data_IF_322639282791
#
_entry.id   IF_322639282791
#
_cell.length_a   1.000
_cell.length_b   1.000
_cell.length_c   1.000
_cell.angle_alpha   90.00
_cell.angle_beta   90.00
_cell.angle_gamma   90.00
#
_symmetry.space_group_name_H-M   'P 1'
#
loop_
_entity.id
_entity.type
_entity.pdbx_description
1 polymer ?
#
# COMPACT_ATOMS: atom_id res chain seq x y z
N UNK A 1 17.85 -15.31 -3.69
CA UNK A 1 16.90 -15.02 -4.84
C UNK A 1 15.67 -14.11 -4.53
N UNK A 2 14.93 -13.61 -5.21
CA UNK A 2 14.41 -12.68 -5.31
C UNK A 2 12.69 -14.15 -5.58
N UNK A 3 12.49 -15.03 -5.99
CA UNK A 3 11.58 -16.05 -5.64
C UNK A 3 11.07 -16.51 -4.46
N UNK A 4 11.79 -16.08 -3.34
CA UNK A 4 11.66 -16.17 -1.86
C UNK A 4 10.43 -15.57 -1.75
N UNK A 5 9.98 -14.30 -2.28
CA UNK A 5 9.17 -13.31 -1.74
C UNK A 5 7.43 -13.47 -2.85
N UNK A 6 7.86 -14.42 -3.59
CA UNK A 6 6.94 -14.79 -4.48
C UNK A 6 5.84 -15.32 -3.71
N UNK A 7 4.10 -15.27 -3.62
CA UNK A 7 2.98 -16.12 -2.86
C UNK A 7 2.88 -17.12 -3.96
N UNK A 8 2.30 -18.20 -3.43
CA UNK A 8 1.75 -19.06 -4.30
C UNK A 8 0.15 -18.53 -4.55
N UNK A 9 -0.48 -17.87 -3.86
CA UNK A 9 -1.85 -17.05 -3.94
C UNK A 9 -1.39 -15.69 -3.82
N UNK A 10 -2.13 -14.45 -4.91
CA UNK A 10 -2.01 -13.04 -4.74
C UNK A 10 -3.05 -13.04 -4.72
N UNK A 11 -3.62 -12.11 -3.33
CA UNK A 11 -5.35 -11.39 -3.66
C UNK A 11 -4.40 -9.87 -3.79
N UNK A 12 -5.24 -9.34 -4.75
CA UNK A 12 -5.11 -7.91 -4.95
C UNK A 12 -6.97 -7.57 -4.35
N UNK A 13 -7.00 -5.85 -3.36
CA UNK A 13 -8.51 -5.42 -3.19
C UNK A 13 -8.15 -3.90 -3.63
N UNK A 14 -9.08 -4.07 -4.21
CA UNK A 14 -10.24 -2.26 -4.25
C UNK A 14 -9.22 -2.29 -5.98
N UNK A 15 -8.67 -0.95 -5.69
CA UNK A 15 -8.03 -0.30 -7.16
C UNK A 15 -6.32 -0.59 -7.26
N UNK A 16 -5.94 0.18 -8.36
CA UNK A 16 -4.82 0.56 -8.83
C UNK A 16 -3.59 0.96 -7.34
N UNK A 17 -2.60 0.05 -7.00
CA UNK A 17 -1.92 -0.42 -6.55
C UNK A 17 -0.77 1.37 -7.06
N UNK A 18 -0.17 1.73 -5.97
CA UNK A 18 1.01 2.55 -5.90
C UNK A 18 2.45 2.96 -6.21
N UNK A 19 2.77 1.78 -6.26
CA UNK A 19 3.91 1.26 -5.93
C UNK A 19 4.52 0.51 -7.61
N UNK A 20 5.26 0.92 -8.24
CA UNK A 20 5.73 0.83 -9.92
C UNK A 20 6.21 -0.31 -9.06
N UNK A 21 7.37 -0.60 -8.09
CA UNK A 21 8.37 -1.92 -7.93
C UNK A 21 7.29 -3.04 -7.38
N UNK A 22 6.44 -2.96 -6.74
CA UNK A 22 5.33 -4.23 -6.46
C UNK A 22 4.77 -4.86 -7.75
N UNK A 23 4.67 -4.06 -8.58
CA UNK A 23 4.09 -3.62 -9.78
C UNK A 23 4.87 -4.84 -10.64
N UNK A 24 5.91 -4.14 -10.89
CA UNK A 24 6.71 -4.90 -11.91
C UNK A 24 7.28 -6.54 -11.32
N UNK A 25 7.48 -6.51 -9.89
CA UNK A 25 7.95 -7.59 -9.47
C UNK A 25 6.99 -8.83 -9.47
N UNK A 26 5.99 -8.65 -9.55
CA UNK A 26 4.86 -9.61 -9.57
C UNK A 26 4.63 -9.68 -11.24
N UNK A 27 4.68 -8.67 -11.91
CA UNK A 27 4.56 -9.09 -13.23
C UNK A 27 6.19 -10.06 -13.34
N UNK A 28 7.41 -9.49 -13.43
CA UNK A 28 8.02 -10.16 -13.61
C UNK A 28 8.50 -11.59 -13.05
N UNK A 29 7.80 -11.91 -11.86
CA UNK A 29 7.72 -13.26 -10.64
C UNK A 29 6.49 -13.36 -10.23
N UNK A 30 5.39 -13.67 -11.30
CA UNK A 30 3.97 -14.30 -11.17
C UNK A 30 3.74 -14.86 -10.18
N UNK A 31 3.07 -14.75 -9.37
CA UNK A 31 2.21 -15.80 -8.55
C UNK A 31 1.76 -17.63 -9.08
N UNK A 32 1.41 -18.30 -8.43
CA UNK A 32 0.89 -19.45 -9.41
C UNK A 32 -0.83 -18.98 -9.25
N UNK A 33 -1.11 -18.33 -9.02
CA UNK A 33 -2.72 -17.72 -9.16
C UNK A 33 -2.80 -15.89 -8.42
N UNK A 34 -3.42 -15.58 -8.94
CA UNK A 34 -3.97 -13.99 -8.77
C UNK A 34 -5.75 -13.96 -8.83
N UNK A 35 -5.95 -13.22 -7.71
CA UNK A 35 -7.47 -13.30 -7.13
C UNK A 35 -7.66 -11.80 -7.04
N UNK A 36 -8.22 -10.84 -8.22
CA UNK A 36 -9.59 -10.19 -7.50
C UNK A 36 -10.38 -9.91 -6.79
N UNK A 37 -10.58 -8.87 -5.78
CA UNK A 37 -11.74 -8.78 -4.98
C UNK A 37 -11.73 -7.61 -4.87
N UNK A 38 -13.34 -6.46 -5.69
CA UNK A 38 -13.61 -5.61 -5.11
C UNK A 38 -15.51 -5.50 -6.10
N UNK A 39 -15.77 -4.32 -5.51
CA UNK A 39 -17.21 -4.17 -5.53
C UNK A 39 -17.40 -4.11 -6.85
N UNK A 40 -16.86 -3.67 -7.71
CA UNK A 40 -17.30 -3.23 -9.38
C UNK A 40 -17.40 -5.16 -10.38
N UNK A 41 -18.00 -4.76 -11.29
CA UNK A 41 -17.96 -6.00 -12.31
C UNK A 41 -16.86 -5.71 -13.29
N UNK A 42 -15.94 -4.84 -12.81
CA UNK A 42 -14.74 -4.49 -13.82
C UNK A 42 -13.57 -5.07 -12.82
N UNK A 43 -12.47 -6.67 -13.58
CA UNK A 43 -11.38 -6.97 -12.89
C UNK A 43 -10.49 -6.41 -13.19
N UNK A 44 -9.50 -5.25 -12.65
CA UNK A 44 -8.62 -5.16 -12.56
C UNK A 44 -7.61 -5.91 -12.77
N UNK A 45 -6.78 -6.09 -13.60
CA UNK A 45 -5.63 -6.96 -14.21
C UNK A 45 -4.55 -6.39 -13.55
N UNK A 46 -3.35 -5.73 -12.32
CA UNK A 46 -2.53 -5.07 -11.79
C UNK A 46 -1.34 -5.67 -11.93
N UNK A 47 -1.66 -7.24 -12.26
CA UNK A 47 0.01 -7.59 -12.88
C UNK A 47 -0.19 -8.26 -13.82
N UNK A 48 -1.07 -8.43 -15.31
CA UNK A 48 -1.17 -8.81 -15.97
C UNK A 48 -1.11 -10.04 -16.33
N UNK A 49 -2.10 -11.00 -15.41
CA UNK A 49 -2.15 -12.29 -14.73
C UNK A 49 -3.23 -12.19 -13.85
N UNK A 50 -4.93 -12.00 -13.84
CA UNK A 50 -5.81 -12.13 -13.55
C UNK A 50 -6.06 -13.73 -13.78
N UNK A 51 -6.53 -14.66 -12.88
CA UNK A 51 -6.81 -15.47 -12.76
C UNK A 51 -8.30 -15.97 -12.49
N UNK A 52 -8.35 -14.62 -11.32
CA UNK A 52 -10.28 -14.52 -11.07
C UNK A 52 -10.41 -13.70 -10.26
N UNK A 53 -11.66 -12.98 -10.64
CA UNK A 53 -12.21 -11.89 -10.02
C UNK A 53 -13.47 -12.67 -9.26
N UNK A 54 -13.74 -11.92 -8.28
CA UNK A 54 -14.94 -11.65 -7.15
C UNK A 54 -15.41 -10.77 -6.67
N UNK A 55 -16.38 -10.22 -7.52
CA UNK A 55 -16.89 -9.12 -7.25
C UNK A 55 -18.15 -8.90 -6.25
N UNK A 56 -17.62 -8.81 -5.65
CA UNK A 56 -18.07 -9.05 -3.66
C UNK A 56 -17.60 -7.77 -2.62
N UNK A 57 -17.86 -7.35 -1.30
CA UNK A 57 -17.05 -6.47 -0.62
C UNK A 57 -16.44 -7.69 -0.31
N UNK A 58 -15.07 -7.01 0.15
CA UNK A 58 -14.01 -7.69 1.07
C UNK A 58 -14.10 -8.43 2.21
N UNK A 59 -14.56 -7.75 3.09
CA UNK A 59 -15.02 -8.26 4.23
C UNK A 59 -16.07 -9.55 3.99
N UNK A 60 -16.90 -9.62 3.06
CA UNK A 60 -17.53 -10.90 2.83
C UNK A 60 -16.88 -11.45 2.49
N UNK A 61 -16.13 -11.37 1.67
CA UNK A 61 -15.52 -12.69 1.05
C UNK A 61 -14.32 -12.99 1.95
N UNK A 62 -13.22 -12.47 3.09
CA UNK A 62 -12.33 -12.96 4.10
C UNK A 62 -13.39 -13.56 5.10
N UNK A 63 -14.49 -13.11 5.77
CA UNK A 63 -15.01 -13.54 6.61
C UNK A 63 -15.94 -14.92 6.08
N UNK A 64 -16.34 -15.73 4.76
CA UNK A 64 -16.76 -16.49 4.16
C UNK A 64 -14.91 -17.39 4.03
N UNK A 65 -14.05 -17.02 3.87
CA UNK A 65 -12.73 -17.52 3.79
C UNK A 65 -12.66 -18.32 4.99
N UNK A 66 -12.72 -17.61 6.26
CA UNK A 66 -12.26 -17.58 7.41
C UNK A 66 -12.71 -18.72 8.09
N UNK A 67 -14.17 -19.37 7.67
CA UNK A 67 -15.05 -20.27 8.16
C UNK A 67 -14.87 -21.70 7.41
N UNK A 68 -14.43 -21.47 6.12
CA UNK A 68 -14.50 -22.71 5.31
C UNK A 68 -12.25 -22.61 5.22
N UNK A 69 -11.69 -21.64 5.24
CA UNK A 69 -9.94 -22.32 5.26
C UNK A 69 -9.95 -22.96 6.19
N UNK A 70 -8.97 -24.40 5.95
CA UNK A 70 -8.20 -25.02 7.04
C UNK A 70 -6.71 -24.13 6.80
N UNK A 71 -6.55 -23.18 7.91
CA UNK A 71 -5.37 -22.65 8.33
C UNK A 71 -4.06 -23.91 8.22
N UNK A 72 -3.24 -23.90 6.79
CA UNK A 72 -1.79 -24.07 6.56
C UNK A 72 -0.97 -23.16 7.26
N UNK A 73 -0.44 -23.90 8.47
CA UNK A 73 0.76 -22.79 8.97
C UNK A 73 1.87 -23.02 8.40
N UNK A 74 2.50 -22.48 7.60
CA UNK A 74 3.60 -22.32 6.53
C UNK A 74 3.92 -20.91 7.22
N UNK A 75 5.06 -20.70 8.51
CA UNK A 75 5.67 -19.88 8.92
C UNK A 75 6.66 -19.06 8.09
N UNK A 76 7.27 -20.29 7.35
CA UNK A 76 8.53 -19.81 6.92
C UNK A 76 8.27 -18.38 5.80
N UNK A 77 7.02 -18.13 4.75
CA UNK A 77 6.72 -16.89 3.85
C UNK A 77 6.29 -15.79 4.53
N UNK A 78 5.69 -15.75 5.81
CA UNK A 78 5.65 -14.53 6.12
C UNK A 78 7.18 -14.59 7.94
N UNK A 79 7.69 -15.36 7.96
CA UNK A 79 9.19 -15.10 8.21
C UNK A 79 10.45 -14.40 7.53
N UNK A 80 10.11 -14.89 6.15
CA UNK A 80 11.02 -14.05 5.31
C UNK A 80 10.62 -12.69 4.89
N UNK A 81 9.41 -12.68 5.02
CA UNK A 81 8.93 -11.20 4.41
C UNK A 81 9.43 -9.97 5.52
N UNK A 82 8.93 -10.45 7.12
CA UNK A 82 9.19 -9.84 8.15
C UNK A 82 10.91 -9.37 8.17
N UNK A 83 11.71 -10.53 8.09
CA UNK A 83 12.85 -10.59 7.99
C UNK A 83 13.74 -9.79 7.30
N UNK A 84 12.80 -9.19 5.99
CA UNK A 84 13.39 -7.93 5.26
C UNK A 84 12.80 -6.88 5.92
N UNK A 85 11.49 -6.66 6.36
CA UNK A 85 10.99 -5.36 6.45
C UNK A 85 12.04 -4.85 8.02
N UNK A 86 12.73 -5.65 8.96
CA UNK A 86 13.15 -5.25 10.32
C UNK A 86 14.44 -5.11 8.94
N UNK A 87 15.19 -5.87 8.56
CA UNK A 87 16.33 -4.94 8.11
C UNK A 87 16.19 -3.88 7.20
N UNK A 88 15.01 -3.29 7.00
CA UNK A 88 15.24 -2.02 6.34
C UNK A 88 14.76 -1.08 7.44
N UNK A 89 14.03 -0.94 8.23
CA UNK A 89 13.79 -0.34 9.34
C UNK A 89 15.11 -0.10 10.28
N UNK A 90 15.55 -1.43 10.66
CA UNK A 90 17.06 -0.96 11.05
C UNK A 90 17.92 0.35 10.47
N UNK A 91 18.10 0.35 8.94
CA UNK A 91 19.08 1.01 8.20
C UNK A 91 18.03 2.48 7.93
N UNK A 92 16.85 2.77 8.45
CA UNK A 92 16.11 4.04 8.46
C UNK A 92 16.94 4.90 8.93
N UNK A 93 17.38 4.54 10.23
CA UNK A 93 17.40 5.97 11.41
C UNK A 93 19.22 6.52 10.30
N UNK A 94 19.57 5.77 10.30
CA UNK A 94 20.71 5.51 9.50
C UNK A 94 21.04 6.18 8.64
N UNK A 95 20.47 6.39 7.37
CA UNK A 95 20.25 6.29 6.26
C UNK A 95 19.57 8.39 6.47
N UNK A 96 18.63 8.71 7.45
CA UNK A 96 18.13 10.03 7.82
C UNK A 96 19.43 11.20 8.35
N UNK A 97 20.08 9.85 9.01
CA UNK A 97 21.34 10.77 9.84
C UNK A 97 22.56 11.27 9.06
N UNK A 98 22.78 10.67 8.02
CA UNK A 98 23.72 11.21 7.07
C UNK A 98 23.36 12.52 6.58
N UNK A 99 24.29 13.62 6.57
CA UNK A 99 24.00 14.78 6.25
C UNK A 99 23.53 14.79 4.42
N UNK A 100 22.50 14.59 4.36
CA UNK A 100 22.25 14.66 2.52
C UNK A 100 21.72 16.08 2.84
N UNK A 101 21.43 16.92 1.69
CA UNK A 101 21.35 17.97 1.09
C UNK A 101 19.83 17.76 1.17
N UNK A 102 19.26 18.58 1.56
CA UNK A 102 17.71 19.03 1.26
C UNK A 102 16.82 18.52 0.69
N UNK A 103 16.78 17.02 0.40
CA UNK A 103 15.46 16.18 -0.07
C UNK A 103 14.49 16.49 0.21
N UNK A 104 13.39 16.27 -1.02
CA UNK A 104 12.34 16.03 -0.78
C UNK A 104 11.54 14.63 0.22
N UNK A 105 12.55 13.58 0.46
CA UNK A 105 12.35 12.92 1.42
C UNK A 105 12.86 12.72 3.01
N UNK A 106 13.52 14.11 2.94
CA UNK A 106 13.81 14.39 4.45
C UNK A 106 12.86 15.51 4.75
N UNK A 107 12.30 16.23 3.81
CA UNK A 107 10.77 16.76 4.32
C UNK A 107 9.70 16.32 4.67
N UNK A 108 9.59 14.88 4.07
CA UNK A 108 8.15 14.78 4.06
C UNK A 108 8.43 13.29 5.48
N UNK A 109 9.78 13.09 5.38
CA UNK A 109 10.38 12.46 7.28
C UNK A 109 10.00 13.34 8.13
N UNK A 110 10.55 14.53 7.77
CA UNK A 110 10.30 15.83 9.22
C UNK A 110 8.31 15.73 9.25
N UNK A 111 8.24 15.98 8.38
CA UNK A 111 6.52 16.13 8.71
C UNK A 111 5.77 15.14 8.78
N UNK A 112 6.19 13.60 8.65
CA UNK A 112 5.96 13.32 9.18
C UNK A 112 5.91 12.62 11.07
N UNK A 113 6.93 12.86 11.60
CA UNK A 113 7.35 12.69 12.98
C UNK A 113 6.37 14.07 13.49
N UNK A 114 6.03 15.14 12.68
CA UNK A 114 5.30 16.11 13.26
C UNK A 114 3.89 16.44 13.25
N UNK A 115 3.20 15.07 12.71
CA UNK A 115 1.72 15.09 12.24
C UNK A 115 1.29 15.18 13.77
N UNK A 116 -0.05 15.49 13.92
CA UNK A 116 -0.79 15.32 15.38
C UNK A 116 -1.43 14.12 14.88
N UNK A 117 -1.59 13.27 16.51
CA UNK A 117 -2.02 12.38 16.74
C UNK A 117 -3.52 12.00 16.41
N UNK A 118 -4.12 13.09 16.08
CA UNK A 118 -5.50 12.46 15.03
C UNK A 118 -5.60 13.96 14.27
N UNK A 119 -5.79 13.06 12.74
CA UNK A 119 -5.64 14.51 11.72
C UNK A 119 -6.15 13.19 10.54
N UNK A 120 -6.90 14.16 9.40
CA UNK A 120 -7.06 13.73 7.90
C UNK A 120 -5.92 14.35 7.29
N UNK A 121 -5.10 13.16 6.62
CA UNK A 121 -3.58 13.15 6.11
C UNK A 121 -4.01 13.39 4.46
N UNK A 122 -4.17 14.51 3.72
CA UNK A 122 -4.26 14.67 2.60
C UNK A 122 -3.01 14.49 1.29
N UNK A 123 -3.19 13.11 0.68
CA UNK A 123 -1.48 13.12 -0.05
C UNK A 123 -1.73 13.30 -1.43
N UNK A 124 -0.78 14.51 -1.89
CA UNK A 124 -0.78 14.74 -3.65
C UNK A 124 -0.45 13.03 -4.21
N UNK A 125 -0.33 13.27 -5.43
CA UNK A 125 -0.46 12.34 -6.27
C UNK A 125 1.43 12.43 -6.54
N UNK A 126 1.66 11.20 -7.15
CA UNK A 126 2.80 11.25 -7.98
C UNK A 126 4.04 11.13 -6.80
N UNK A 127 5.35 11.96 -6.43
CA UNK A 127 6.04 11.90 -5.51
C UNK A 127 5.43 11.54 -3.75
N UNK A 128 4.45 12.73 -3.68
CA UNK A 128 3.72 12.84 -2.09
C UNK A 128 3.67 11.48 -1.62
N UNK A 129 2.57 10.66 -2.42
CA UNK A 129 2.35 9.31 -1.85
C UNK A 129 2.93 8.29 -1.77
N UNK A 130 4.28 8.29 -3.17
CA UNK A 130 4.90 7.27 -2.92
C UNK A 130 6.07 7.49 -1.82
N UNK A 131 6.32 9.14 -0.99
CA UNK A 131 7.37 9.26 0.08
C UNK A 131 6.48 8.61 0.99
N UNK A 132 5.49 9.29 1.45
CA UNK A 132 4.95 8.67 2.47
C UNK A 132 4.25 7.01 2.51
N UNK A 133 4.57 6.56 1.27
CA UNK A 133 4.53 4.89 1.43
C UNK A 133 5.53 4.33 1.98
N UNK A 134 6.93 5.09 2.74
CA UNK A 134 7.71 4.11 2.94
C UNK A 134 8.26 4.51 4.41
N UNK A 135 7.11 5.41 5.13
CA UNK A 135 6.91 4.99 6.45
C UNK A 135 5.41 4.23 6.97
N UNK A 136 5.81 3.96 8.33
CA UNK A 136 4.36 3.54 9.10
C UNK A 136 3.63 3.78 9.08
N UNK A 137 2.37 3.32 8.61
CA UNK A 137 1.14 4.14 9.01
C UNK A 137 1.15 4.89 10.38
N UNK A 138 0.98 5.79 11.08
CA UNK A 138 0.37 6.47 12.49
C UNK A 138 -1.03 6.37 12.64
N UNK A 139 -0.68 5.38 14.04
CA UNK A 139 -1.90 5.13 14.58
C UNK A 139 -2.91 6.37 14.44
N UNK A 140 -4.28 6.26 14.37
CA UNK A 140 -5.18 7.26 14.28
C UNK A 140 -5.58 8.91 13.39
N UNK A 141 -3.93 8.34 12.31
CA UNK A 141 -4.28 9.37 10.98
C UNK A 141 -4.91 8.68 9.96
N UNK A 142 -5.30 9.16 9.88
CA UNK A 142 -6.70 8.72 8.30
C UNK A 142 -6.15 9.45 7.14
N UNK A 143 -5.68 8.73 6.21
CA UNK A 143 -5.08 8.77 4.98
C UNK A 143 -5.49 8.97 3.00
N UNK A 144 -5.74 10.33 2.83
CA UNK A 144 -6.59 10.81 1.67
C UNK A 144 -5.99 10.62 0.46
N UNK A 145 -6.30 10.16 -0.73
CA UNK A 145 -5.77 10.98 -1.77
C UNK A 145 -6.42 10.69 -3.01
N UNK A 146 -5.94 11.21 -4.13
CA UNK A 146 -7.70 11.52 -5.41
C UNK A 146 -6.93 10.34 -6.37
N UNK A 147 -7.49 8.98 -5.56
CA UNK A 147 -6.58 7.45 -6.56
C UNK A 147 -7.26 7.33 -7.65
N UNK A 148 -9.00 8.07 -7.93
CA UNK A 148 -9.48 7.51 -9.40
C UNK A 148 -8.56 7.03 -10.51
N UNK A 149 -8.40 9.04 -10.46
CA UNK A 149 -7.69 9.03 -12.26
C UNK A 149 -5.94 9.05 -11.90
N UNK A 150 -5.39 9.26 -10.31
CA UNK A 150 -4.58 9.75 -10.20
C UNK A 150 -3.80 11.21 -10.44
N UNK A 151 -4.59 11.91 -10.99
CA UNK A 151 -4.72 13.55 -11.44
C UNK A 151 -3.65 13.79 -10.01
N UNK A 152 -3.26 15.21 -10.79
CA UNK A 152 -2.42 15.78 -9.38
C UNK A 152 -3.05 17.49 -9.41
N UNK A 153 -3.84 17.76 -10.02
CA UNK A 153 -4.83 18.68 -10.16
C UNK A 153 -6.04 18.28 -8.93
N UNK A 154 -6.65 19.48 -8.38
CA UNK A 154 -7.25 19.12 -7.51
C UNK A 154 -7.41 18.58 -5.71
N UNK A 155 -5.82 18.31 -5.87
CA UNK A 155 -5.69 17.87 -4.60
C UNK A 155 -5.79 18.67 -2.88
N UNK A 156 -5.71 19.81 -3.32
CA UNK A 156 -5.85 20.46 -2.36
C UNK A 156 -7.02 21.34 -2.12
N UNK A 157 -7.98 21.39 -3.53
CA UNK A 157 -9.32 21.71 -3.08
C UNK A 157 -10.30 20.47 -2.79
N UNK A 158 -9.81 19.62 -2.91
CA UNK A 158 -10.50 18.14 -2.37
C UNK A 158 -10.13 18.43 -0.34
N UNK A 159 -8.84 18.67 -0.31
CA UNK A 159 -8.40 19.03 1.19
C UNK A 159 -9.28 19.82 1.66
N UNK A 160 -9.24 20.85 1.12
CA UNK A 160 -10.08 21.96 1.86
C UNK A 160 -11.31 21.56 1.82
N UNK A 161 -12.18 21.07 1.01
CA UNK A 161 -13.51 20.69 0.90
C UNK A 161 -13.63 19.66 1.65
N UNK A 162 -12.73 18.52 2.31
CA UNK A 162 -12.67 17.64 3.30
C UNK A 162 -12.70 18.22 4.86
N UNK A 163 -11.83 19.51 4.61
CA UNK A 163 -11.53 19.98 5.89
C UNK A 163 -13.07 20.95 6.22
N UNK A 164 -13.85 21.03 5.58
CA UNK A 164 -14.88 22.26 5.78
C UNK A 164 -16.21 20.98 6.22
N UNK A 165 -15.60 19.96 5.24
CA UNK A 165 -17.36 19.10 5.48
C UNK A 165 -16.93 18.07 7.39
N UNK A 166 -15.50 17.78 7.33
CA UNK A 166 -15.54 16.90 8.66
C UNK A 166 -14.24 18.24 9.20
N UNK A 167 -14.92 19.26 10.11
CA UNK A 167 -14.42 19.95 11.29
C UNK A 167 -13.73 19.43 12.41
#
# INVERSE_FOLDING_TARGET
>A
SEKRFVPDILISIGGAIVSKRIKSFFIKNAPKQHIAINKSNIGIDLFLRLDKHYECHPVSFFSLLNKKATLLNNKNYKATWNQLDYQIKDKIPGFFNKKQKDTDLEVFHALYQTLPEQCILHLGNSSVVRYMQLFDPIPNVHYESNRGTSGIDGCTSTAIGSAIASP
#
